data_IF_100216966041
#
_entry.id   IF_100216966041
#
_cell.length_a   1.000
_cell.length_b   1.000
_cell.length_c   1.000
_cell.angle_alpha   90.00
_cell.angle_beta   90.00
_cell.angle_gamma   90.00
#
_symmetry.space_group_name_H-M   'P 1'
#
loop_
_entity.id
_entity.type
_entity.pdbx_description
1 polymer ?
#
# COMPACT_ATOMS: atom_id res chain seq x y z
N UNK A 1 49.72 -50.75 -19.24
CA UNK A 1 48.32 -50.82 -18.04
C UNK A 1 48.21 -49.29 -17.85
N UNK A 2 47.44 -48.86 -18.62
CA UNK A 2 46.86 -47.64 -18.98
C UNK A 2 46.27 -47.03 -17.89
N UNK A 3 46.91 -45.88 -17.77
CA UNK A 3 45.94 -44.89 -17.09
C UNK A 3 45.21 -43.88 -17.31
N UNK A 4 43.72 -43.92 -17.34
CA UNK A 4 43.21 -42.58 -18.17
C UNK A 4 43.17 -41.64 -16.98
N UNK A 5 43.57 -40.30 -17.23
CA UNK A 5 43.15 -39.02 -16.30
C UNK A 5 41.45 -38.89 -16.22
N UNK A 6 41.91 -39.19 -14.87
CA UNK A 6 40.36 -38.71 -14.34
C UNK A 6 39.85 -37.22 -14.70
N UNK A 7 39.20 -37.08 -15.45
CA UNK A 7 38.45 -35.68 -16.28
C UNK A 7 37.94 -34.82 -14.86
N UNK A 8 37.57 -33.14 -14.44
CA UNK A 8 37.61 -32.76 -13.65
C UNK A 8 35.87 -33.02 -13.06
N UNK A 9 35.59 -33.45 -12.23
CA UNK A 9 33.84 -33.40 -11.99
C UNK A 9 33.35 -31.82 -12.01
N UNK A 10 33.13 -31.01 -12.65
CA UNK A 10 32.34 -29.66 -12.60
C UNK A 10 31.45 -30.28 -12.32
N UNK A 11 31.27 -29.87 -10.41
CA UNK A 11 29.93 -29.71 -9.41
C UNK A 11 29.29 -28.41 -10.14
N UNK A 12 28.34 -28.56 -10.44
CA UNK A 12 27.37 -27.58 -11.33
C UNK A 12 27.08 -26.99 -10.52
N UNK A 13 27.69 -25.83 -9.63
CA UNK A 13 27.63 -24.43 -8.76
C UNK A 13 26.63 -23.45 -9.81
N UNK A 14 25.75 -23.19 -9.87
CA UNK A 14 24.95 -22.64 -11.06
C UNK A 14 26.21 -20.57 -11.02
N UNK A 15 26.62 -20.08 -12.08
CA UNK A 15 26.82 -18.55 -12.46
C UNK A 15 26.50 -17.76 -11.16
N UNK A 16 27.21 -17.27 -10.27
CA UNK A 16 26.60 -16.41 -9.63
C UNK A 16 25.86 -15.44 -9.57
N UNK A 17 26.17 -14.96 -10.93
CA UNK A 17 25.51 -13.95 -11.87
C UNK A 17 23.65 -14.34 -11.85
N UNK A 18 23.56 -15.73 -12.65
CA UNK A 18 22.38 -16.79 -12.70
C UNK A 18 21.36 -16.32 -10.70
N UNK A 19 22.71 -16.94 -10.43
CA UNK A 19 21.88 -16.89 -9.02
C UNK A 19 21.10 -15.90 -8.68
N UNK A 20 21.71 -14.58 -8.72
CA UNK A 20 21.23 -13.11 -8.33
C UNK A 20 19.91 -12.74 -8.92
N UNK A 21 19.88 -13.47 -10.10
CA UNK A 21 18.94 -13.00 -10.87
C UNK A 21 17.34 -13.80 -10.33
N UNK A 22 17.70 -15.37 -10.37
CA UNK A 22 17.11 -16.00 -9.46
C UNK A 22 16.26 -15.49 -8.33
N UNK A 23 17.42 -15.28 -7.24
CA UNK A 23 16.83 -14.44 -6.23
C UNK A 23 16.09 -13.12 -6.24
N UNK A 24 16.94 -12.36 -7.21
CA UNK A 24 15.62 -11.47 -7.27
C UNK A 24 14.23 -11.17 -7.70
N UNK A 25 14.53 -12.13 -8.53
CA UNK A 25 12.75 -12.83 -9.21
C UNK A 25 11.79 -13.21 -8.14
N UNK A 26 12.68 -14.64 -7.35
CA UNK A 26 12.31 -14.72 -5.87
C UNK A 26 11.56 -13.35 -5.07
N UNK A 27 12.69 -13.18 -4.88
CA UNK A 27 11.75 -11.50 -3.91
C UNK A 27 10.92 -10.87 -4.53
N UNK A 28 10.81 -10.56 -5.92
CA UNK A 28 9.90 -10.08 -6.38
C UNK A 28 8.69 -10.68 -6.29
N UNK A 29 8.26 -11.74 -6.64
CA UNK A 29 7.69 -12.84 -6.43
C UNK A 29 6.99 -13.75 -5.22
N UNK A 30 7.92 -13.18 -4.07
CA UNK A 30 7.40 -13.27 -2.65
C UNK A 30 6.86 -12.07 -2.18
N UNK A 31 7.01 -10.94 -2.53
CA UNK A 31 6.57 -9.84 -1.89
C UNK A 31 4.97 -9.78 -2.92
N UNK A 32 4.95 -10.26 -3.85
CA UNK A 32 3.01 -9.68 -4.47
C UNK A 32 2.67 -10.94 -4.03
N UNK A 33 3.23 -11.85 -4.30
CA UNK A 33 2.35 -13.17 -3.44
C UNK A 33 2.39 -12.76 -1.51
N UNK A 34 3.02 -12.06 -0.65
CA UNK A 34 2.48 -12.19 0.53
C UNK A 34 1.16 -10.72 0.36
N UNK A 35 1.42 -9.80 -0.05
CA UNK A 35 1.01 -8.55 -0.44
C UNK A 35 -0.68 -9.19 -1.08
N UNK A 36 -0.92 -9.85 -2.06
CA UNK A 36 -1.89 -10.74 -2.63
C UNK A 36 -2.84 -11.62 -1.33
N UNK A 37 -1.47 -11.88 -0.23
CA UNK A 37 -2.28 -13.15 0.67
C UNK A 37 -2.56 -12.19 1.92
N UNK A 38 -2.07 -10.87 1.87
CA UNK A 38 -2.77 -9.61 2.93
C UNK A 38 -4.18 -9.43 2.55
N UNK A 39 -3.97 -9.10 1.43
CA UNK A 39 -5.35 -8.33 0.44
C UNK A 39 -6.61 -9.56 1.02
N UNK A 40 -5.87 -10.72 0.24
CA UNK A 40 -6.94 -11.73 0.25
C UNK A 40 -7.38 -12.09 1.67
N UNK A 41 -6.99 -12.36 2.28
CA UNK A 41 -7.56 -12.44 3.85
C UNK A 41 -7.87 -11.91 4.93
N UNK A 42 -7.56 -10.27 4.01
CA UNK A 42 -8.29 -9.01 4.83
C UNK A 42 -10.14 -9.50 5.26
N UNK A 43 -10.24 -10.04 4.99
CA UNK A 43 -11.99 -10.47 4.65
C UNK A 43 -12.31 -11.38 5.58
N UNK A 44 -11.21 -12.00 6.13
CA UNK A 44 -11.76 -13.01 7.67
C UNK A 44 -10.44 -13.17 8.39
N UNK A 45 -9.50 -11.59 8.83
CA UNK A 45 -8.53 -11.69 9.73
C UNK A 45 -8.85 -10.07 10.15
N UNK A 46 -9.24 -10.22 11.39
CA UNK A 46 -9.13 -9.12 11.95
C UNK A 46 -7.94 -8.37 11.99
N UNK A 47 -6.97 -8.65 12.41
CA UNK A 47 -5.87 -7.93 13.07
C UNK A 47 -5.26 -7.15 11.44
N UNK A 48 -5.71 -7.40 10.01
CA UNK A 48 -5.06 -6.68 9.07
C UNK A 48 -6.46 -5.23 8.60
N UNK A 49 -7.65 -5.42 9.33
CA UNK A 49 -8.65 -4.53 9.17
C UNK A 49 -8.82 -3.32 10.54
N UNK A 50 -9.17 -2.22 10.34
CA UNK A 50 -9.57 -0.80 11.45
C UNK A 50 -10.60 -1.81 12.38
N UNK A 51 -9.95 -1.46 13.64
CA UNK A 51 -10.86 -1.44 14.60
C UNK A 51 -12.18 -1.59 14.16
N UNK A 52 -13.11 -0.59 13.68
CA UNK A 52 -14.08 0.21 13.06
C UNK A 52 -14.94 -0.88 12.07
N UNK A 53 -14.10 -1.69 11.26
CA UNK A 53 -14.23 -2.18 10.33
C UNK A 53 -14.56 -3.99 10.69
N UNK A 54 -14.58 -4.22 12.06
CA UNK A 54 -14.66 -5.71 12.51
C UNK A 54 -15.89 -5.65 12.69
N UNK A 55 -16.87 -6.77 12.11
CA UNK A 55 -16.28 -7.45 10.79
C UNK A 55 -16.43 -6.57 9.46
N UNK A 56 -16.15 -6.75 8.85
CA UNK A 56 -15.89 -5.70 7.69
C UNK A 56 -17.15 -6.41 6.64
N UNK A 57 -17.97 -4.78 6.36
CA UNK A 57 -19.01 -4.87 5.57
C UNK A 57 -18.87 -5.49 4.09
N UNK A 58 -19.75 -6.45 3.92
CA UNK A 58 -19.82 -7.12 2.55
C UNK A 58 -19.24 -6.14 1.49
N UNK A 59 -19.97 -5.06 1.49
CA UNK A 59 -19.76 -3.87 0.15
C UNK A 59 -18.51 -3.13 0.40
N UNK A 60 -17.29 -3.44 1.37
CA UNK A 60 -16.30 -3.04 1.15
C UNK A 60 -14.97 -4.03 1.36
N UNK A 61 -15.49 -5.07 0.86
CA UNK A 61 -14.57 -6.47 0.84
C UNK A 61 -13.87 -6.28 -0.67
N UNK A 62 -14.00 -5.07 -1.58
CA UNK A 62 -14.13 -5.46 -3.23
C UNK A 62 -13.85 -6.99 -3.74
N UNK A 63 -12.84 -7.14 -4.73
CA UNK A 63 -13.00 -8.46 -5.75
C UNK A 63 -12.20 -9.36 -4.46
N UNK A 64 -11.82 -9.46 -3.31
CA UNK A 64 -11.38 -10.22 -2.75
C UNK A 64 -12.36 -10.75 -1.60
N UNK A 65 -13.82 -10.15 -1.69
CA UNK A 65 -14.81 -10.98 -1.40
C UNK A 65 -15.07 -12.65 -0.51
N UNK A 66 -14.88 -12.96 0.58
CA UNK A 66 -14.72 -14.44 0.63
C UNK A 66 -13.56 -14.96 0.25
N UNK A 67 -12.89 -14.40 -0.26
CA UNK A 67 -11.42 -14.64 -0.29
C UNK A 67 -10.18 -15.18 0.87
N UNK A 68 -9.01 -15.64 1.03
CA UNK A 68 -8.17 -16.43 1.81
C UNK A 68 -8.27 -16.78 2.94
N UNK A 69 -7.26 -16.37 3.91
CA UNK A 69 -7.42 -17.38 5.12
C UNK A 69 -7.54 -16.62 6.37
N UNK A 70 -7.58 -17.25 7.41
CA UNK A 70 -7.67 -16.29 8.71
C UNK A 70 -6.36 -16.52 9.36
N UNK A 71 -5.82 -15.09 9.17
CA UNK A 71 -4.36 -15.11 9.40
C UNK A 71 -4.09 -14.77 11.16
N UNK A 72 -3.95 -15.51 12.47
CA UNK A 72 -3.85 -15.43 13.48
C UNK A 72 -2.61 -14.46 13.55
N UNK A 73 -2.04 -13.93 14.46
CA UNK A 73 -1.40 -12.83 14.53
C UNK A 73 0.33 -13.75 14.47
N UNK A 74 0.74 -14.75 14.50
CA UNK A 74 1.72 -15.36 14.57
C UNK A 74 2.05 -15.90 12.96
N UNK A 75 0.54 -16.26 12.20
CA UNK A 75 0.90 -16.23 10.72
C UNK A 75 0.93 -14.89 10.02
N UNK A 76 0.40 -14.05 10.81
CA UNK A 76 0.48 -12.45 10.12
C UNK A 76 1.96 -11.98 10.24
N UNK A 77 2.53 -12.09 11.22
CA UNK A 77 4.02 -11.83 11.95
C UNK A 77 5.32 -12.84 10.19
N UNK A 78 4.53 -13.95 10.30
CA UNK A 78 5.49 -14.82 9.27
C UNK A 78 5.39 -14.51 7.90
N UNK A 79 4.09 -13.88 7.60
CA UNK A 79 3.69 -13.40 6.24
C UNK A 79 4.36 -11.58 6.66
N UNK A 80 4.24 -11.13 7.24
CA UNK A 80 4.76 -9.60 7.06
C UNK A 80 6.45 -9.87 7.08
N UNK A 81 7.31 -10.58 7.83
CA UNK A 81 8.46 -10.63 7.95
C UNK A 81 8.86 -11.39 6.34
N UNK A 82 8.25 -12.76 5.72
CA UNK A 82 8.32 -12.83 4.29
C UNK A 82 8.24 -11.57 3.54
N UNK A 83 6.94 -10.96 3.43
CA UNK A 83 7.55 -9.65 2.58
C UNK A 83 8.05 -8.73 2.92
N UNK A 84 8.33 -8.27 3.92
CA UNK A 84 9.81 -7.43 4.21
C UNK A 84 11.41 -7.79 3.96
N UNK A 85 11.42 -9.23 4.31
CA UNK A 85 12.42 -9.84 3.11
C UNK A 85 12.44 -9.61 2.21
N UNK A 86 11.14 -9.96 1.01
CA UNK A 86 11.02 -10.46 -0.23
C UNK A 86 11.46 -8.83 -0.60
N UNK A 87 10.92 -7.91 -0.06
CA UNK A 87 11.29 -6.42 -0.52
C UNK A 87 12.82 -6.46 -0.55
N UNK A 88 13.18 -6.67 0.43
CA UNK A 88 14.96 -6.58 1.08
C UNK A 88 15.50 -6.96 -0.14
N UNK A 89 15.34 -8.39 -0.49
CA UNK A 89 15.90 -9.00 -1.25
C UNK A 89 15.88 -8.65 -3.22
N UNK A 90 15.04 -7.87 -3.34
CA UNK A 90 13.98 -7.47 -4.89
C UNK A 90 14.60 -6.21 -4.69
N UNK A 91 14.90 -5.23 -3.62
CA UNK A 91 15.12 -3.73 -4.27
C UNK A 91 16.94 -3.87 -3.94
N UNK A 92 17.71 -4.64 -3.23
CA UNK A 92 18.94 -4.78 -2.98
C UNK A 92 19.49 -5.06 -4.55
N UNK A 93 18.44 -6.39 -4.63
CA UNK A 93 19.19 -7.07 -5.93
C UNK A 93 18.52 -6.16 -7.83
N UNK A 94 17.40 -4.65 -7.14
CA UNK A 94 16.61 -4.43 -8.13
C UNK A 94 17.52 -4.23 -9.86
N UNK A 95 18.76 -3.90 -9.87
CA UNK A 95 19.63 -3.87 -10.72
C UNK A 95 19.67 -5.29 -11.50
N UNK A 96 19.62 -6.65 -10.90
CA UNK A 96 19.33 -7.82 -11.58
C UNK A 96 18.09 -8.03 -12.39
N UNK A 97 16.70 -7.04 -12.11
CA UNK A 97 15.44 -7.48 -13.22
C UNK A 97 15.58 -6.05 -13.79
N UNK A 98 14.68 -6.73 -14.83
CA UNK A 98 14.07 -6.04 -16.28
C UNK A 98 13.67 -4.87 -15.71
N UNK A 99 13.65 -3.33 -16.14
CA UNK A 99 13.11 -2.28 -15.91
C UNK A 99 11.28 -2.42 -15.69
N UNK A 100 11.05 -3.32 -16.91
CA UNK A 100 9.45 -3.52 -17.36
C UNK A 100 9.07 -4.24 -16.15
N UNK A 101 9.84 -5.67 -15.34
CA UNK A 101 9.42 -6.41 -14.34
C UNK A 101 9.25 -5.58 -13.11
N UNK A 102 9.97 -4.41 -12.57
CA UNK A 102 9.87 -4.03 -11.16
C UNK A 102 8.62 -2.99 -11.76
N UNK A 103 8.78 -2.29 -12.65
CA UNK A 103 7.30 -1.34 -12.86
C UNK A 103 5.98 -2.15 -12.48
N UNK A 104 5.97 -3.76 -13.49
CA UNK A 104 5.22 -4.28 -13.48
C UNK A 104 4.36 -4.56 -12.31
N UNK A 105 5.38 -4.68 -11.39
CA UNK A 105 5.59 -5.07 -9.77
C UNK A 105 5.22 -4.25 -9.00
N UNK A 106 5.97 -2.81 -9.67
CA UNK A 106 4.80 -1.58 -8.70
C UNK A 106 3.47 -1.53 -8.88
N UNK A 107 3.05 -1.80 -10.36
CA UNK A 107 1.81 -0.99 -10.78
C UNK A 107 0.74 -2.32 -10.02
N UNK A 108 1.08 -3.46 -10.10
CA UNK A 108 0.47 -4.77 -9.53
C UNK A 108 0.59 -4.95 -8.36
N UNK A 109 0.70 -4.27 -7.39
CA UNK A 109 1.28 -4.31 -6.03
C UNK A 109 0.07 -3.15 -5.64
N UNK A 110 0.30 -1.63 -6.28
CA UNK A 110 -0.84 -0.75 -6.23
C UNK A 110 -2.07 -1.46 -6.59
N UNK A 111 -2.12 -1.79 -7.88
CA UNK A 111 -3.44 -2.53 -7.92
C UNK A 111 -4.14 -3.31 -7.17
N UNK A 112 -3.43 -4.47 -6.23
CA UNK A 112 -4.25 -5.36 -5.54
C UNK A 112 -4.84 -4.35 -4.71
N UNK A 113 -3.78 -3.26 -3.86
CA UNK A 113 -4.17 -2.85 -2.40
C UNK A 113 -5.10 -1.78 -2.98
N UNK A 114 -5.45 -1.63 -4.26
CA UNK A 114 -6.29 -0.27 -4.46
C UNK A 114 -7.79 -0.73 -4.27
N UNK A 115 -7.57 -1.92 -5.09
CA UNK A 115 -8.87 -2.47 -5.05
C UNK A 115 -9.29 -3.29 -4.12
N UNK A 116 -8.66 -3.85 -3.09
CA UNK A 116 -8.51 -4.40 -1.76
C UNK A 116 -9.54 -3.93 -0.99
N UNK A 117 -9.99 -4.32 0.20
CA UNK A 117 -10.42 -4.07 1.34
C UNK A 117 -9.44 -2.36 2.20
N UNK A 118 -10.15 -1.94 2.94
CA UNK A 118 -8.90 -0.61 3.92
C UNK A 118 -8.20 -1.83 4.14
N UNK A 119 -7.02 -1.22 4.86
CA UNK A 119 -5.60 -2.16 5.53
C UNK A 119 -5.47 -1.28 6.43
N UNK A 120 -5.35 -1.48 7.88
CA UNK A 120 -4.54 -0.96 8.80
C UNK A 120 -5.20 0.36 9.76
N UNK A 121 -5.61 1.43 8.85
CA UNK A 121 -6.19 2.29 8.94
C UNK A 121 -7.70 2.99 8.94
N UNK A 122 -8.38 3.88 9.52
CA UNK A 122 -9.73 3.93 9.47
C UNK A 122 -9.59 5.51 9.19
N UNK A 123 -8.74 6.12 8.62
CA UNK A 123 -8.83 7.32 8.50
C UNK A 123 -9.67 8.25 7.21
N UNK A 124 -9.89 7.32 6.64
CA UNK A 124 -10.90 7.62 5.13
C UNK A 124 -12.10 8.09 5.36
N UNK A 125 -13.24 7.72 6.52
CA UNK A 125 -13.91 7.79 7.09
C UNK A 125 -13.92 9.48 7.71
N UNK A 126 -12.84 9.39 8.62
CA UNK A 126 -13.06 10.75 9.02
C UNK A 126 -12.22 11.45 7.77
N UNK A 127 -11.75 11.52 6.89
CA UNK A 127 -11.84 12.33 5.66
C UNK A 127 -12.96 12.47 5.12
N UNK A 128 -13.72 11.51 5.01
CA UNK A 128 -14.84 12.02 4.53
C UNK A 128 -15.97 12.50 5.45
N UNK A 129 -15.96 12.50 6.70
CA UNK A 129 -16.05 13.49 7.65
C UNK A 129 -16.14 14.45 7.50
N UNK A 130 -15.02 14.81 7.64
CA UNK A 130 -14.51 16.46 7.40
C UNK A 130 -15.27 17.02 6.06
N UNK A 131 -14.82 16.19 5.12
CA UNK A 131 -15.26 16.79 4.06
C UNK A 131 -16.88 17.18 4.05
N UNK A 132 -18.31 16.47 4.46
CA UNK A 132 -19.31 16.36 4.20
C UNK A 132 -19.16 17.81 5.57
N UNK A 133 -18.88 17.85 6.60
CA UNK A 133 -19.41 18.51 7.61
C UNK A 133 -19.17 20.30 6.95
N UNK A 134 -18.02 20.47 6.02
CA UNK A 134 -17.72 21.74 5.20
C UNK A 134 -18.85 21.77 4.07
N UNK A 135 -18.87 20.52 2.78
CA UNK A 135 -19.13 20.43 2.26
C UNK A 135 -21.06 20.52 1.95
N UNK A 136 -21.45 19.80 3.02
CA UNK A 136 -22.82 19.21 3.22
C UNK A 136 -23.21 20.30 4.14
N UNK A 137 -22.55 20.38 5.25
CA UNK A 137 -23.12 21.16 6.43
C UNK A 137 -22.70 22.25 6.60
N UNK A 138 -22.13 23.29 5.77
CA UNK A 138 -21.61 24.48 5.63
C UNK A 138 -20.73 25.17 7.21
N UNK A 139 -20.52 23.77 7.54
CA UNK A 139 -19.69 23.82 8.53
C UNK A 139 -18.18 23.88 8.67
N UNK A 140 -17.68 24.66 9.61
CA UNK A 140 -16.13 24.67 9.72
C UNK A 140 -15.39 23.50 10.18
N UNK A 141 -14.97 22.54 9.76
CA UNK A 141 -14.09 21.10 10.04
C UNK A 141 -13.03 21.91 10.85
N UNK A 142 -12.87 22.95 10.81
CA UNK A 142 -11.57 22.87 11.97
C UNK A 142 -11.85 23.56 13.48
N UNK A 143 -13.39 23.85 13.38
CA UNK A 143 -13.91 24.32 14.50
C UNK A 143 -14.68 22.63 14.89
N UNK A 144 -15.36 21.74 14.33
CA UNK A 144 -16.53 20.77 14.87
C UNK A 144 -15.77 19.63 14.36
N UNK A 145 -15.79 18.92 15.35
CA UNK A 145 -15.72 17.37 14.57
C UNK A 145 -16.86 16.50 14.51
N UNK A 146 -16.41 14.90 14.11
CA UNK A 146 -17.94 14.64 13.27
C UNK A 146 -18.53 14.20 14.00
N UNK A 147 -18.90 14.17 15.39
CA UNK A 147 -19.97 13.98 16.31
C UNK A 147 -20.84 14.84 16.23
N UNK A 148 -20.11 16.17 16.22
CA UNK A 148 -21.78 17.42 16.43
C UNK A 148 -22.66 17.23 15.04
N UNK A 149 -22.63 16.25 13.92
CA UNK A 149 -23.14 15.83 12.71
C UNK A 149 -23.88 14.90 12.75
N UNK A 150 -25.41 15.01 11.69
CA UNK A 150 -25.90 13.39 11.50
C UNK A 150 -25.04 12.64 10.74
N UNK A 151 -24.20 12.35 11.09
CA UNK A 151 -23.25 11.27 10.02
C UNK A 151 -23.91 9.64 10.44
N UNK A 152 -25.08 9.34 10.54
CA UNK A 152 -25.86 7.88 10.81
C UNK A 152 -24.66 6.66 10.48
N UNK A 153 -24.33 6.95 9.40
CA UNK A 153 -24.41 5.15 8.24
C UNK A 153 -22.16 5.56 8.26
N UNK A 154 -22.03 6.95 8.30
CA UNK A 154 -20.23 7.02 8.22
C UNK A 154 -19.65 6.75 9.83
N UNK A 155 -20.53 7.36 10.95
CA UNK A 155 -20.00 7.56 12.49
C UNK A 155 -19.69 6.18 13.16
N UNK A 156 -19.98 4.95 12.80
CA UNK A 156 -19.34 3.34 13.64
C UNK A 156 -17.98 3.53 12.68
N UNK A 157 -17.55 4.06 12.12
CA UNK A 157 -16.78 3.76 11.11
C UNK A 157 -15.12 4.21 11.36
N UNK A 158 -15.92 5.87 11.82
CA UNK A 158 -14.49 7.01 12.17
C UNK A 158 -14.20 5.92 13.74
N UNK A 159 -12.42 6.37 13.54
CA UNK A 159 -11.89 6.15 14.92
C UNK A 159 -12.59 6.65 16.21
N UNK A 160 -12.40 5.42 16.97
CA UNK A 160 -13.16 6.63 18.27
C UNK A 160 -12.40 8.24 19.16
N UNK A 161 -11.11 7.96 18.43
CA UNK A 161 -9.91 8.94 18.91
C UNK A 161 -10.83 10.24 17.73
N UNK A 162 -11.32 10.14 16.81
CA UNK A 162 -11.54 11.03 15.54
C UNK A 162 -12.90 11.69 15.25
N UNK A 163 -14.15 10.91 16.95
CA UNK A 163 -14.94 11.58 16.48
C UNK A 163 -15.26 12.59 16.89
N UNK A 164 -14.77 13.33 18.17
CA UNK A 164 -14.66 14.84 19.04
C UNK A 164 -13.82 15.56 18.37
N UNK A 165 -12.47 14.86 17.80
CA UNK A 165 -11.58 15.76 17.31
C UNK A 165 -11.98 16.90 15.66
N UNK A 166 -11.78 17.98 16.10
CA UNK A 166 -11.39 18.86 14.37
C UNK A 166 -10.82 18.27 13.87
N UNK A 167 -10.33 18.80 12.78
CA UNK A 167 -9.87 17.92 11.14
C UNK A 167 -8.41 19.00 11.94
N UNK A 168 -7.54 17.80 11.86
CA UNK A 168 -5.99 18.25 11.44
C UNK A 168 -5.22 17.88 10.74
N UNK A 169 -5.68 17.86 9.74
CA UNK A 169 -5.49 18.45 8.18
C UNK A 169 -5.10 19.28 7.77
N UNK A 170 -3.92 19.60 6.70
CA UNK A 170 -3.55 20.95 5.96
C UNK A 170 -5.06 21.53 5.64
N UNK A 171 -5.01 22.78 5.50
CA UNK A 171 -6.58 23.23 4.68
C UNK A 171 -6.70 23.27 3.06
N UNK A 172 -5.44 22.44 2.16
CA UNK A 172 -5.49 22.68 1.12
C UNK A 172 -5.46 20.97 0.80
N UNK A 173 -5.89 20.28 1.52
CA UNK A 173 -6.10 18.81 1.32
C UNK A 173 -7.70 18.79 1.96
N UNK A 174 -7.68 19.24 2.91
CA UNK A 174 -9.09 19.32 3.82
C UNK A 174 -10.19 20.05 2.61
N UNK A 175 -9.84 20.68 1.51
CA UNK A 175 -10.53 21.60 0.68
C UNK A 175 -10.55 20.73 -0.32
N UNK A 176 -9.21 19.63 -0.95
CA UNK A 176 -9.75 19.13 -2.23
C UNK A 176 -10.66 17.74 -1.59
N UNK A 177 -10.88 17.40 -0.11
CA UNK A 177 -11.63 16.26 -0.06
C UNK A 177 -13.39 16.33 0.03
N UNK A 178 -13.15 18.06 -0.49
CA UNK A 178 -14.66 18.29 -0.24
C UNK A 178 -15.52 17.61 -1.83
N UNK A 179 -14.51 18.03 -2.70
CA UNK A 179 -15.01 17.38 -4.20
C UNK A 179 -15.32 15.67 -4.20
N UNK A 180 -15.30 14.82 -3.15
CA UNK A 180 -15.34 13.22 -2.43
C UNK A 180 -16.72 13.42 -1.84
N UNK A 181 -17.00 14.85 -1.16
CA UNK A 181 -18.29 14.84 -0.24
C UNK A 181 -19.33 14.14 -0.58
N UNK A 182 -20.04 14.40 -1.70
CA UNK A 182 -21.51 13.85 -2.21
C UNK A 182 -20.95 12.11 -2.54
N UNK A 183 -19.48 11.46 -2.82
CA UNK A 183 -19.63 10.37 -3.02
C UNK A 183 -20.21 9.32 -1.76
N UNK A 184 -20.74 8.16 -2.04
CA UNK A 184 -21.10 6.78 -1.19
C UNK A 184 -20.00 7.01 -0.54
N UNK A 185 -20.17 6.03 0.73
CA UNK A 185 -18.42 5.73 1.05
C UNK A 185 -18.27 4.74 1.17
N UNK A 186 -18.41 3.66 -0.44
CA UNK A 186 -17.81 2.67 -0.43
C UNK A 186 -17.06 3.65 -1.71
N UNK A 187 -17.40 4.81 -2.51
CA UNK A 187 -16.57 5.17 -3.18
C UNK A 187 -15.45 6.51 -2.86
N UNK A 188 -16.27 6.73 -1.69
CA UNK A 188 -15.01 7.73 -1.00
C UNK A 188 -13.52 7.11 -0.39
N UNK A 189 -14.02 5.59 0.01
CA UNK A 189 -13.19 4.91 0.45
C UNK A 189 -12.11 4.71 -1.08
N UNK A 190 -12.31 3.89 -2.35
CA UNK A 190 -12.43 3.98 -3.15
C UNK A 190 -10.80 5.00 -3.60
N UNK A 191 -11.81 6.69 -4.05
CA UNK A 191 -11.18 7.31 -4.13
C UNK A 191 -9.99 8.07 -3.63
N UNK A 192 -9.87 8.17 -1.80
CA UNK A 192 -8.45 8.29 -1.04
C UNK A 192 -7.76 7.09 -1.46
N UNK A 193 -8.11 6.19 -1.64
CA UNK A 193 -7.35 4.98 -2.00
C UNK A 193 -6.65 4.92 -3.53
N UNK A 194 -7.09 5.53 -4.37
CA UNK A 194 -6.58 6.04 -5.89
C UNK A 194 -5.93 7.47 -5.70
N UNK A 195 -5.95 8.46 -4.51
CA UNK A 195 -5.43 9.94 -4.53
C UNK A 195 -4.18 9.08 -3.85
N UNK A 196 -3.89 8.44 -3.07
CA UNK A 196 -2.54 7.81 -2.11
C UNK A 196 -1.83 7.08 -3.28
N UNK A 197 -2.97 6.04 -4.20
CA UNK A 197 -2.06 5.11 -4.58
C UNK A 197 -1.06 6.30 -6.64
N UNK A 198 -2.00 7.38 -6.95
CA UNK A 198 -1.19 8.20 -7.48
C UNK A 198 -0.29 9.03 -7.15
N UNK A 199 -0.68 9.55 -5.73
CA UNK A 199 0.63 10.45 -5.27
C UNK A 199 1.72 9.44 -4.75
N UNK A 200 1.64 7.86 -4.92
CA UNK A 200 2.63 7.03 -3.97
C UNK A 200 3.72 7.27 -5.73
N UNK A 201 2.47 6.79 -6.79
CA UNK A 201 3.23 6.83 -7.50
C UNK A 201 4.22 7.74 -8.52
N UNK A 202 3.55 8.98 -8.45
CA UNK A 202 3.95 10.21 -8.27
C UNK A 202 5.13 10.36 -7.64
N UNK A 203 5.53 9.46 -6.25
CA UNK A 203 6.91 9.82 -5.87
C UNK A 203 7.92 9.23 -6.39
N UNK A 204 7.14 8.12 -6.63
CA UNK A 204 8.20 7.33 -7.16
C UNK A 204 9.07 7.38 -8.63
N UNK A 205 7.91 8.22 -9.26
CA UNK A 205 8.42 8.59 -10.68
C UNK A 205 9.20 9.83 -10.20
N UNK A 206 8.85 10.77 -9.13
CA UNK A 206 9.75 11.71 -8.70
C UNK A 206 11.35 11.34 -8.63
N UNK A 207 11.25 10.38 -7.48
CA UNK A 207 12.58 9.90 -6.86
C UNK A 207 13.30 9.39 -8.13
N UNK A 208 12.87 8.45 -9.09
CA UNK A 208 13.04 8.13 -10.24
C UNK A 208 14.03 8.84 -11.10
N UNK A 209 13.20 10.29 -11.47
CA UNK A 209 13.86 11.20 -12.26
C UNK A 209 15.26 11.85 -11.48
N UNK A 210 14.90 12.24 -9.88
CA UNK A 210 15.76 13.10 -9.23
C UNK A 210 16.89 11.69 -9.32
N UNK A 211 16.84 10.71 -9.30
CA UNK A 211 18.33 9.95 -9.47
C UNK A 211 18.79 9.40 -10.87
N UNK A 212 17.84 9.79 -11.71
CA UNK A 212 18.41 10.28 -13.12
C UNK A 212 19.04 11.08 -13.45
N UNK A 213 18.49 12.15 -12.77
CA UNK A 213 19.59 13.73 -12.78
C UNK A 213 20.70 13.79 -12.33
N UNK A 214 21.03 12.75 -11.15
CA UNK A 214 22.26 12.72 -10.28
C UNK A 214 22.82 11.57 -10.45
N UNK A 215 22.75 10.85 -11.83
CA UNK A 215 23.51 10.17 -12.51
C UNK A 215 23.88 8.52 -11.59
N UNK A 216 22.33 8.51 -10.47
CA UNK A 216 22.46 7.26 -9.36
C UNK A 216 21.38 6.15 -10.11
N UNK A 217 21.72 5.16 -9.73
CA UNK A 217 20.72 3.80 -10.39
C UNK A 217 19.30 3.76 -9.94
N UNK A 218 19.03 5.15 -11.06
CA UNK A 218 17.55 5.18 -10.58
C UNK A 218 16.68 4.05 -11.12
N UNK A 219 16.69 2.67 -11.57
CA UNK A 219 16.01 1.70 -11.35
C UNK A 219 16.31 1.06 -9.88
N UNK A 220 17.29 0.78 -8.91
CA UNK A 220 17.19 0.61 -7.60
C UNK A 220 16.37 2.04 -6.90
N UNK A 221 16.74 3.20 -7.19
CA UNK A 221 15.81 4.10 -6.62
C UNK A 221 14.32 3.76 -6.70
N UNK A 222 13.23 3.53 -8.03
CA UNK A 222 12.38 3.43 -8.26
C UNK A 222 11.80 2.24 -7.79
N UNK A 223 12.41 1.07 -7.05
CA UNK A 223 12.46 -0.11 -6.36
C UNK A 223 11.85 0.13 -4.94
N UNK A 224 13.23 0.77 -4.76
CA UNK A 224 12.94 0.80 -3.10
C UNK A 224 12.08 1.67 -2.53
N UNK A 225 10.89 2.83 -3.51
CA UNK A 225 10.02 3.35 -2.78
C UNK A 225 8.63 2.81 -3.77
N UNK A 226 8.62 2.45 -4.98
CA UNK A 226 7.20 1.93 -5.46
C UNK A 226 7.29 0.39 -5.15
N UNK A 227 8.29 -0.45 -4.29
CA UNK A 227 8.35 -1.76 -3.83
C UNK A 227 7.85 -1.74 -2.34
N UNK A 228 7.92 -0.67 -1.56
CA UNK A 228 8.04 -0.43 -0.80
C UNK A 228 6.86 -1.10 0.36
N UNK A 229 6.77 -2.23 0.86
CA UNK A 229 5.97 -2.10 1.78
C UNK A 229 4.88 -1.16 2.88
N UNK A 230 5.64 -0.78 3.63
CA UNK A 230 4.77 0.57 4.09
C UNK A 230 4.08 1.43 3.14
N UNK A 231 4.21 1.89 2.24
CA UNK A 231 4.10 2.84 1.58
C UNK A 231 2.74 2.43 0.38
N UNK A 232 3.01 1.05 0.78
CA UNK A 232 2.06 0.07 -0.54
C UNK A 232 0.82 0.01 0.59
N UNK A 233 1.43 -0.75 1.55
CA UNK A 233 0.08 -1.95 2.80
C UNK A 233 -0.70 -0.19 3.17
N UNK A 234 -0.01 0.73 3.81
CA UNK A 234 -0.26 1.45 4.62
C UNK A 234 -0.78 2.72 4.31
N UNK A 235 0.08 3.36 3.40
CA UNK A 235 -0.04 4.54 2.83
C UNK A 235 -1.36 4.26 1.96
N UNK A 236 -1.10 3.40 0.75
CA UNK A 236 -2.17 3.07 -0.30
C UNK A 236 -3.06 2.54 0.31
N UNK A 237 -3.05 0.90 0.92
CA UNK A 237 -4.30 0.32 1.69
C UNK A 237 -5.23 1.09 2.64
N UNK A 238 -4.20 2.31 3.71
CA UNK A 238 -4.96 2.76 4.28
C UNK A 238 -5.97 4.20 3.50
N UNK A 239 -5.58 4.45 2.51
CA UNK A 239 -5.68 5.76 1.89
C UNK A 239 -5.22 6.96 2.43
N UNK A 240 -4.12 7.48 3.13
CA UNK A 240 -3.12 8.04 3.74
C UNK A 240 -3.26 9.25 2.90
N UNK A 241 -3.44 10.29 3.61
CA UNK A 241 -3.22 11.71 3.28
C UNK A 241 -1.78 11.88 3.23
N UNK A 242 -0.53 11.61 3.72
CA UNK A 242 0.54 11.85 3.73
C UNK A 242 1.43 11.42 2.89
N UNK A 243 1.08 10.53 1.81
CA UNK A 243 1.53 10.34 0.15
C UNK A 243 1.77 11.44 -0.61
N UNK A 244 -0.29 12.29 -0.40
CA UNK A 244 -0.13 13.58 -1.11
C UNK A 244 0.62 14.81 -0.64
N UNK A 245 0.73 14.53 0.84
CA UNK A 245 1.63 15.44 1.16
C UNK A 245 3.37 15.74 0.31
N UNK A 246 3.53 14.51 0.75
CA UNK A 246 5.35 14.04 0.33
C UNK A 246 5.08 13.89 -0.63
N UNK A 247 4.35 13.92 -2.03
CA UNK A 247 3.76 14.37 -3.42
C UNK A 247 4.46 15.71 -3.93
N UNK A 248 3.57 16.49 -3.09
CA UNK A 248 3.89 17.98 -3.44
C UNK A 248 4.89 18.44 -2.78
N UNK A 249 5.73 18.45 -1.63
CA UNK A 249 6.35 19.04 -1.08
C UNK A 249 7.82 18.67 -1.68
N UNK A 250 8.07 17.86 -2.48
CA UNK A 250 9.27 17.53 -3.41
C UNK A 250 9.30 18.56 -4.76
N UNK A 251 9.18 19.59 -5.15
CA UNK A 251 9.25 20.73 -5.68
C UNK A 251 9.72 21.67 -5.13
#
# INVERSE_FOLDING_TARGET
>A
MSTLPAGPLTTGTGDPEDRSRVLARVGLGGLLAATLLICASATRSELVLPSTLRPLPSWLAGPFAGAGANLGLAALIAVLAILFLSYAVAAIRANRLSPRAVLAAILVLHAMVLFGPPLFSSDVFSYTAYARIGAVYGANPYLHGPGAFPLEALHPLIGVQWIDTPTVYGPLFTALSYLLAPLGIAANVLAYKAVAAASSLALTYLIWRAARLRGIDSLKAAALVGLNPVIVLFGVGGGHNDLLMLAILDE
#
